data_IF_884861059192
#
_entry.id   IF_884861059192
#
_cell.length_a   1.000
_cell.length_b   1.000
_cell.length_c   1.000
_cell.angle_alpha   90.00
_cell.angle_beta   90.00
_cell.angle_gamma   90.00
#
_symmetry.space_group_name_H-M   'P 1'
#
loop_
_entity.id
_entity.type
_entity.pdbx_description
1 polymer ?
#
# COMPACT_ATOMS: atom_id res chain seq x y z
N UNK A 1 -10.20 10.00 2.85
CA UNK A 1 -10.46 8.72 2.86
C UNK A 1 -9.74 7.61 1.83
N UNK A 2 -9.97 6.11 1.94
CA UNK A 2 -9.59 5.84 0.65
C UNK A 2 -10.52 4.47 -0.09
N UNK A 3 -9.91 4.16 -1.05
CA UNK A 3 -11.03 3.42 -1.44
C UNK A 3 -9.88 2.45 -2.02
N UNK A 4 -10.16 0.70 -2.02
CA UNK A 4 -9.23 -0.13 -2.86
C UNK A 4 -10.45 -0.75 -4.31
N UNK A 5 -10.03 -0.25 -5.41
CA UNK A 5 -10.85 -0.79 -6.42
C UNK A 5 -10.84 -2.27 -6.53
N UNK A 6 -11.95 -2.77 -7.01
CA UNK A 6 -11.34 -4.11 -7.59
C UNK A 6 -10.07 -4.58 -8.43
N UNK A 7 -9.25 -3.57 -9.17
CA UNK A 7 -8.23 -3.56 -10.18
C UNK A 7 -7.42 -3.37 -9.10
N UNK A 8 -7.43 -3.39 -7.74
CA UNK A 8 -6.19 -3.49 -6.93
C UNK A 8 -5.61 -2.19 -7.08
N UNK A 9 -6.37 -0.97 -6.92
CA UNK A 9 -5.85 0.34 -6.83
C UNK A 9 -6.57 0.97 -5.52
N UNK A 10 -5.61 1.16 -4.85
CA UNK A 10 -5.60 2.11 -3.64
C UNK A 10 -5.80 4.15 -3.66
N UNK A 11 -6.74 4.36 -3.89
CA UNK A 11 -7.07 5.39 -4.38
C UNK A 11 -8.08 6.36 -3.39
N UNK A 12 -8.04 7.59 -3.42
CA UNK A 12 -9.10 8.92 -3.19
C UNK A 12 -9.67 9.75 -4.28
N UNK A 13 -10.55 10.04 -3.31
CA UNK A 13 -11.50 11.37 -4.20
C UNK A 13 -10.98 12.39 -5.42
N UNK A 14 -9.93 12.41 -5.06
CA UNK A 14 -9.29 13.29 -5.79
C UNK A 14 -8.17 12.59 -6.70
N UNK A 15 -8.18 11.77 -7.03
CA UNK A 15 -7.55 11.10 -7.91
C UNK A 15 -6.32 10.92 -7.87
N UNK A 16 -5.99 10.77 -6.78
CA UNK A 16 -4.11 10.36 -6.39
C UNK A 16 -4.38 8.68 -5.89
N UNK A 17 -3.21 7.98 -6.22
CA UNK A 17 -2.94 6.53 -5.79
C UNK A 17 -1.55 6.30 -4.89
N UNK A 18 -2.13 4.94 -3.76
CA UNK A 18 -1.15 4.44 -3.69
C UNK A 18 0.15 4.12 -4.59
N UNK A 19 1.25 4.59 -4.40
CA UNK A 19 2.53 4.11 -5.28
C UNK A 19 3.61 3.62 -4.76
N UNK A 20 4.22 2.72 -5.38
CA UNK A 20 5.17 2.55 -4.30
C UNK A 20 6.22 1.72 -5.27
N UNK A 21 7.59 2.07 -5.23
CA UNK A 21 8.58 1.26 -6.52
C UNK A 21 8.85 -0.49 -6.58
N UNK A 22 8.75 -0.36 -8.06
CA UNK A 22 8.97 -1.72 -8.20
C UNK A 22 10.00 -2.59 -8.03
N UNK A 23 10.88 -1.76 -7.53
CA UNK A 23 12.38 -2.39 -7.71
C UNK A 23 13.29 -1.69 -6.38
N UNK A 24 13.66 -2.45 -5.41
CA UNK A 24 14.68 -2.07 -4.46
C UNK A 24 15.45 -0.69 -4.87
N UNK A 25 15.16 0.48 -4.50
CA UNK A 25 16.03 1.75 -5.03
C UNK A 25 16.85 1.85 -3.73
N UNK A 26 18.42 0.63 -4.12
CA UNK A 26 19.58 0.65 -3.04
C UNK A 26 18.89 0.90 -1.56
N UNK A 27 18.00 0.85 -1.06
CA UNK A 27 17.03 0.83 -0.30
C UNK A 27 16.26 0.34 0.75
N UNK A 28 16.75 -0.87 1.53
CA UNK A 28 15.79 -1.66 2.41
C UNK A 28 14.75 -1.50 2.50
N UNK A 29 13.92 -0.73 2.42
CA UNK A 29 12.43 -0.52 2.63
C UNK A 29 12.21 0.98 1.88
N UNK A 30 11.94 0.87 0.39
CA UNK A 30 11.72 1.92 -0.11
C UNK A 30 10.13 2.69 -0.10
N UNK A 31 10.16 3.82 -0.02
CA UNK A 31 9.32 4.97 0.91
C UNK A 31 7.80 4.35 -0.59
N UNK A 32 6.81 4.11 -0.05
CA UNK A 32 5.29 4.50 -0.07
C UNK A 32 5.02 5.89 -0.25
N UNK A 33 4.77 6.64 -1.43
CA UNK A 33 4.04 7.55 -1.62
C UNK A 33 2.21 7.71 -2.40
N UNK A 34 2.10 9.09 -2.08
CA UNK A 34 0.31 9.43 -2.61
C UNK A 34 1.11 9.95 -4.12
N UNK A 35 0.77 9.62 -5.41
CA UNK A 35 0.88 9.90 -6.48
C UNK A 35 -0.27 10.27 -7.53
N UNK A 36 -0.17 10.63 -8.50
CA UNK A 36 -1.32 10.69 -9.41
C UNK A 36 -1.93 9.40 -10.03
N UNK A 37 -3.17 9.00 -10.23
CA UNK A 37 -3.53 7.64 -10.38
C UNK A 37 -3.45 7.68 -11.76
N UNK A 38 -1.94 6.85 -11.97
CA UNK A 38 -2.04 6.32 -13.92
C UNK A 38 -1.95 5.39 -14.45
N UNK A 39 -2.43 4.22 -14.02
CA UNK A 39 -3.03 2.81 -14.00
C UNK A 39 -1.63 1.89 -13.95
N UNK A 40 -0.13 2.45 -13.60
CA UNK A 40 0.67 1.78 -13.83
C UNK A 40 0.80 1.04 -12.92
N UNK A 41 1.41 -0.26 -13.06
CA UNK A 41 1.98 -1.93 -12.20
C UNK A 41 2.15 -1.33 -10.40
N UNK A 42 3.30 -0.18 -10.46
CA UNK A 42 3.69 0.81 -9.51
C UNK A 42 2.24 0.96 -8.46
N UNK A 43 1.12 1.17 -8.84
CA UNK A 43 -0.04 0.92 -7.76
C UNK A 43 -0.90 0.13 -7.63
N UNK A 44 -0.69 -0.95 -8.24
CA UNK A 44 -0.93 -2.76 -7.84
C UNK A 44 -0.88 -3.08 -6.32
N UNK A 45 -1.86 -3.17 -6.02
CA UNK A 45 -1.79 -3.48 -4.50
C UNK A 45 -2.77 -5.03 -4.37
N UNK A 46 -2.60 -6.05 -3.46
CA UNK A 46 -3.43 -6.85 -3.52
C UNK A 46 -3.72 -6.85 -2.03
N UNK A 47 -5.19 -6.81 -1.03
CA UNK A 47 -5.34 -7.41 -0.02
C UNK A 47 -6.04 -8.67 0.33
N UNK A 48 -5.13 -9.06 1.43
CA UNK A 48 -5.43 -10.15 1.87
C UNK A 48 -6.29 -10.57 3.39
N UNK A 49 -7.52 -10.36 2.97
CA UNK A 49 -8.70 -10.02 4.64
C UNK A 49 -8.44 -11.27 5.21
N UNK A 50 -7.40 -12.37 5.32
CA UNK A 50 -6.92 -13.04 6.63
C UNK A 50 -6.28 -12.86 7.03
N UNK A 51 -5.23 -12.40 6.28
CA UNK A 51 -3.44 -12.06 7.02
C UNK A 51 -3.62 -10.66 7.33
N UNK A 52 -4.72 -9.71 6.89
CA UNK A 52 -4.74 -7.92 6.89
C UNK A 52 -3.46 -7.99 6.40
N UNK A 53 -2.90 -8.18 5.16
CA UNK A 53 -1.72 -7.59 4.69
C UNK A 53 -1.90 -7.06 3.46
N UNK A 54 -1.29 -5.52 3.06
CA UNK A 54 -1.36 -5.16 1.64
C UNK A 54 0.41 -5.91 0.64
N UNK A 55 -0.35 -6.50 -0.12
CA UNK A 55 1.06 -6.58 -1.52
C UNK A 55 1.18 -5.84 -2.24
N UNK A 56 2.45 -5.32 -2.19
CA UNK A 56 2.66 -4.78 -3.47
C UNK A 56 2.91 -5.63 -4.73
N UNK A 57 1.83 -5.82 -5.41
CA UNK A 57 2.62 -6.52 -6.37
C UNK A 57 3.51 -7.13 -7.40
N UNK A 58 4.03 -5.95 -7.96
CA UNK A 58 5.26 -5.44 -8.98
C UNK A 58 6.75 -6.02 -8.17
N UNK A 59 6.33 -6.14 -7.04
CA UNK A 59 7.73 -5.96 -5.95
C UNK A 59 8.00 -7.51 -4.77
N UNK A 60 6.34 -8.00 -4.53
CA UNK A 60 5.80 -8.86 -4.10
C UNK A 60 6.67 -8.16 -2.72
N UNK A 61 6.21 -7.45 -2.28
CA UNK A 61 6.84 -6.92 -0.69
C UNK A 61 5.41 -6.14 0.15
N UNK A 62 5.16 -5.98 1.44
CA UNK A 62 4.27 -5.81 1.64
C UNK A 62 4.06 -4.45 2.51
N UNK A 63 3.04 -3.91 2.61
CA UNK A 63 3.21 -2.46 2.74
C UNK A 63 3.31 -2.62 4.70
N UNK A 64 4.10 -1.83 4.85
CA UNK A 64 4.35 -1.33 6.40
C UNK A 64 4.92 -0.47 6.59
N UNK A 65 4.31 0.13 8.08
CA UNK A 65 4.16 1.29 8.68
C UNK A 65 5.75 1.49 9.54
N UNK A 66 6.08 2.51 9.52
CA UNK A 66 7.76 2.77 10.44
C UNK A 66 7.29 3.64 11.03
N UNK A 67 8.69 4.01 12.08
CA UNK A 67 8.52 4.31 13.60
C UNK A 67 8.64 5.57 13.27
N UNK A 68 9.73 5.92 12.82
CA UNK A 68 10.67 7.10 13.00
C UNK A 68 10.00 8.48 12.08
N UNK A 69 8.78 7.51 11.25
CA UNK A 69 8.67 9.13 10.46
C UNK A 69 6.90 9.29 10.27
N UNK A 70 6.38 8.43 10.87
CA UNK A 70 4.82 8.22 10.01
C UNK A 70 4.70 7.71 8.60
N UNK A 71 5.96 7.35 8.00
CA UNK A 71 6.07 7.01 6.52
C UNK A 71 5.67 5.64 6.68
N UNK A 72 5.28 5.31 5.46
CA UNK A 72 4.98 3.99 4.84
C UNK A 72 6.13 3.65 3.99
N UNK A 73 6.74 2.30 3.99
CA UNK A 73 7.18 1.92 3.57
C UNK A 73 7.16 0.41 2.45
N UNK A 74 7.55 -0.48 1.72
CA UNK A 74 7.32 -1.38 1.26
C UNK A 74 8.45 -2.62 1.91
N UNK A 75 8.33 -3.51 2.41
CA UNK A 75 9.50 -3.99 3.06
C UNK A 75 9.10 -5.95 2.58
N UNK A 76 10.24 -6.95 3.02
CA UNK A 76 9.72 -7.98 2.84
C UNK A 76 8.41 -8.22 3.91
N UNK A 77 8.02 -9.07 3.89
CA UNK A 77 6.45 -9.83 4.18
C UNK A 77 6.87 -10.29 5.54
N UNK A 78 6.15 -9.82 6.70
CA UNK A 78 6.27 -10.86 7.88
C UNK A 78 5.40 -11.15 8.49
N UNK A 79 4.91 -11.54 9.55
CA UNK A 79 3.78 -11.45 10.97
C UNK A 79 3.93 -10.22 11.07
N UNK A 80 4.72 -9.37 10.95
CA UNK A 80 4.82 -8.14 12.17
C UNK A 80 3.51 -7.08 12.27
N UNK A 81 3.28 -6.89 13.04
CA UNK A 81 1.71 -6.41 13.57
C UNK A 81 1.90 -4.72 12.90
N UNK A 82 2.63 -4.37 12.10
CA UNK A 82 3.47 -3.23 11.53
C UNK A 82 3.00 -3.44 9.71
N UNK A 83 2.82 -4.65 9.59
CA UNK A 83 2.29 -4.87 7.96
C UNK A 83 0.94 -5.34 8.36
N UNK A 84 0.03 -5.38 9.18
CA UNK A 84 -1.37 -5.96 9.43
C UNK A 84 -2.29 -4.37 9.26
N UNK A 85 -2.74 -3.80 8.30
CA UNK A 85 -3.82 -3.36 8.24
C UNK A 85 -5.53 -3.77 8.09
N UNK A 86 -6.14 -3.23 8.70
CA UNK A 86 -7.52 -2.89 8.51
C UNK A 86 -8.40 -1.89 7.66
N UNK A 87 -9.07 -2.39 7.07
CA UNK A 87 -9.98 -1.40 6.38
C UNK A 87 -11.69 -1.35 6.83
N UNK A 88 -11.74 -0.12 7.30
CA UNK A 88 -12.64 0.28 8.62
C UNK A 88 -13.27 0.38 6.81
N UNK A 89 -14.86 -0.07 6.78
CA UNK A 89 -16.41 0.80 6.36
C UNK A 89 -16.59 1.78 6.87
N UNK A 90 -16.55 3.37 6.37
CA UNK A 90 -16.97 4.68 6.50
C UNK A 90 -18.32 4.27 5.88
N UNK A 91 -19.80 4.09 6.67
CA UNK A 91 -20.93 4.52 6.07
C UNK A 91 -21.36 6.09 6.13
N UNK A 92 -21.71 6.87 5.11
CA UNK A 92 -21.93 8.33 4.71
C UNK A 92 -22.79 8.65 5.40
N UNK A 93 -23.14 9.66 6.16
CA UNK A 93 -24.74 9.66 6.51
C UNK A 93 -25.14 11.17 5.88
#
# INVERSE_FOLDING_TARGET
MFVMTKNGVIMTDESVCLDAPERDTQQRTPKVKIMACSGRERQKWLYNEQTKVFLHVPSEMCLQATTDDDTLAIAACTENPDQQWILEPVLWK
#
